data_IF_847072938421
#
_entry.id   IF_847072938421
#
_cell.length_a   1.000
_cell.length_b   1.000
_cell.length_c   1.000
_cell.angle_alpha   90.00
_cell.angle_beta   90.00
_cell.angle_gamma   90.00
#
_symmetry.space_group_name_H-M   'P 1'
#
loop_
_entity.id
_entity.type
_entity.pdbx_description
1 polymer ?
#
# COMPACT_ATOMS: atom_id res chain seq x y z
N UNK A 1 53.40 -30.71 -12.80
CA UNK A 1 51.47 -30.15 -13.28
C UNK A 1 51.16 -31.13 -12.87
N UNK A 2 49.57 -31.04 -11.39
CA UNK A 2 48.75 -30.12 -11.82
C UNK A 2 48.07 -30.04 -10.11
N UNK A 3 47.98 -28.89 -9.80
CA UNK A 3 47.71 -28.90 -8.35
C UNK A 3 46.20 -28.11 -8.20
N UNK A 4 45.19 -28.79 -7.10
CA UNK A 4 44.28 -28.56 -6.63
C UNK A 4 43.51 -27.96 -7.82
N UNK A 5 42.13 -28.78 -7.13
CA UNK A 5 40.81 -28.49 -7.54
C UNK A 5 39.96 -27.00 -6.49
N UNK A 6 40.13 -25.72 -7.24
CA UNK A 6 38.87 -25.00 -6.50
C UNK A 6 37.65 -24.98 -7.61
N UNK A 7 36.46 -25.33 -6.50
CA UNK A 7 35.53 -25.17 -6.39
C UNK A 7 35.30 -23.66 -6.31
N UNK A 8 35.33 -22.95 -7.58
CA UNK A 8 34.88 -21.64 -7.56
C UNK A 8 33.17 -21.92 -6.93
N UNK A 9 32.93 -21.68 -6.06
CA UNK A 9 31.73 -21.32 -5.76
C UNK A 9 31.85 -19.98 -5.64
N UNK A 10 31.23 -19.48 -6.98
CA UNK A 10 30.81 -17.98 -7.14
C UNK A 10 29.89 -17.79 -6.31
N UNK A 11 30.12 -16.87 -5.22
CA UNK A 11 28.55 -16.21 -4.50
C UNK A 11 27.38 -15.31 -5.34
N UNK A 12 26.39 -16.51 -5.60
CA UNK A 12 25.58 -15.66 -6.70
C UNK A 12 25.12 -14.57 -5.41
N UNK A 13 25.04 -13.65 -5.97
CA UNK A 13 25.13 -12.18 -6.15
C UNK A 13 23.60 -12.36 -6.16
N UNK A 14 23.18 -12.24 -4.39
CA UNK A 14 21.52 -12.20 -4.07
C UNK A 14 21.02 -10.71 -4.16
N UNK A 15 21.33 -10.28 -5.41
CA UNK A 15 20.37 -9.01 -5.63
C UNK A 15 19.06 -9.00 -5.61
N UNK A 16 18.89 -8.84 -4.03
CA UNK A 16 18.12 -8.30 -3.30
C UNK A 16 17.25 -7.39 -3.81
N UNK A 17 16.79 -7.35 -4.38
CA UNK A 17 15.48 -6.31 -4.95
C UNK A 17 15.16 -5.54 -3.76
N UNK A 18 15.28 -4.81 -2.79
CA UNK A 18 14.76 -3.77 -1.84
C UNK A 18 13.95 -3.29 -2.75
N UNK A 19 13.03 -3.40 -3.23
CA UNK A 19 11.99 -3.32 -3.58
C UNK A 19 11.60 -1.64 -3.33
N UNK A 20 11.86 -0.82 -3.63
CA UNK A 20 12.66 0.19 -3.73
C UNK A 20 10.72 1.60 -2.95
N UNK A 21 11.04 1.85 -1.60
CA UNK A 21 9.66 2.04 -1.55
C UNK A 21 9.52 3.32 -2.08
N UNK A 22 8.27 3.55 -2.75
CA UNK A 22 8.01 4.19 -3.28
C UNK A 22 8.32 6.25 -2.40
N UNK A 23 8.58 7.37 -3.21
CA UNK A 23 8.84 8.44 -2.68
C UNK A 23 7.90 8.65 -1.73
N UNK A 24 8.10 9.78 -1.06
CA UNK A 24 6.95 9.66 0.90
C UNK A 24 6.40 10.99 -0.07
N UNK A 25 4.67 10.89 0.09
CA UNK A 25 3.80 11.90 -0.93
C UNK A 25 3.77 12.83 0.05
N UNK A 26 4.66 13.60 1.64
CA UNK A 26 4.40 14.69 2.10
C UNK A 26 4.78 14.30 3.56
N UNK A 27 4.51 15.08 4.55
CA UNK A 27 4.47 15.05 5.77
C UNK A 27 2.97 14.36 6.17
N UNK A 28 3.16 13.50 7.56
CA UNK A 28 1.94 12.58 8.03
C UNK A 28 1.77 10.92 6.66
N UNK A 29 2.66 11.13 6.09
CA UNK A 29 2.51 9.64 5.55
C UNK A 29 3.39 8.60 6.05
N UNK A 30 2.68 7.67 6.67
CA UNK A 30 3.21 6.32 7.61
C UNK A 30 3.50 5.01 5.99
N UNK A 31 4.59 4.66 5.78
CA UNK A 31 4.80 3.49 5.19
C UNK A 31 3.85 2.28 5.96
N UNK A 32 3.19 1.54 5.34
CA UNK A 32 2.63 0.19 5.69
C UNK A 32 3.44 -0.94 5.26
N UNK A 33 4.04 -1.06 5.77
CA UNK A 33 5.07 -2.79 5.00
C UNK A 33 3.87 -3.55 4.83
N UNK A 34 4.03 -4.36 3.89
CA UNK A 34 3.63 -5.50 2.73
C UNK A 34 3.68 -6.18 3.64
N UNK A 35 2.05 -6.87 4.05
CA UNK A 35 1.04 -7.82 4.96
C UNK A 35 0.47 -8.51 4.50
N UNK A 36 0.11 -9.78 5.07
CA UNK A 36 -0.63 -10.28 4.71
C UNK A 36 -1.95 -10.53 5.72
N UNK A 37 -2.93 -10.43 5.22
CA UNK A 37 -4.01 -10.63 6.21
C UNK A 37 -4.21 -12.22 6.66
N UNK A 38 -4.83 -12.32 7.57
CA UNK A 38 -5.30 -13.71 7.86
C UNK A 38 -6.39 -14.21 6.82
N UNK A 39 -6.90 -14.00 5.90
CA UNK A 39 -7.26 -14.41 4.80
C UNK A 39 -6.56 -15.05 3.78
N UNK A 40 -5.28 -14.94 3.35
CA UNK A 40 -4.93 -14.96 2.74
C UNK A 40 -4.19 -14.11 1.93
N UNK A 41 -4.82 -12.98 1.74
CA UNK A 41 -4.72 -11.44 1.01
C UNK A 41 -3.17 -10.75 1.21
N UNK A 42 -2.63 -10.62 0.36
CA UNK A 42 -1.32 -9.87 0.36
C UNK A 42 -1.22 -8.40 0.22
N UNK A 43 -1.46 -7.67 0.87
CA UNK A 43 -1.39 -6.26 0.81
C UNK A 43 0.04 -5.71 0.45
N UNK A 44 0.40 -5.20 -0.63
CA UNK A 44 1.29 -4.88 -0.93
C UNK A 44 1.88 -3.55 -0.08
N UNK A 45 3.03 -3.16 0.45
CA UNK A 45 3.59 -1.62 0.85
C UNK A 45 2.97 -1.04 0.65
N UNK A 46 2.14 0.49 1.04
CA UNK A 46 1.66 1.32 0.68
C UNK A 46 1.93 2.12 2.05
N UNK A 47 1.25 3.51 1.20
CA UNK A 47 1.68 4.86 1.80
C UNK A 47 -0.09 5.01 2.64
N UNK A 48 0.02 5.25 4.24
CA UNK A 48 -0.94 5.29 4.75
C UNK A 48 -0.99 6.72 4.89
N UNK A 49 -2.12 7.71 4.88
CA UNK A 49 -2.08 9.12 5.77
C UNK A 49 -2.33 8.94 7.09
N UNK A 50 -2.05 9.51 8.23
CA UNK A 50 -2.15 9.72 9.62
C UNK A 50 -1.97 11.33 10.14
N UNK A 51 -2.44 12.04 8.99
CA UNK A 51 -2.42 13.52 8.99
C UNK A 51 -3.96 13.75 9.43
N UNK A 52 -3.98 15.70 9.99
CA UNK A 52 -5.57 16.12 9.82
C UNK A 52 -6.25 15.98 8.59
N UNK A 53 -7.15 16.03 8.36
CA UNK A 53 -7.87 15.59 7.61
C UNK A 53 -8.35 17.28 7.02
N UNK A 54 -8.01 17.05 5.56
CA UNK A 54 -7.58 18.30 4.67
C UNK A 54 -8.75 18.53 4.28
N UNK A 55 -9.49 20.08 4.70
CA UNK A 55 -11.20 20.74 4.16
C UNK A 55 -11.60 20.35 2.76
N UNK A 56 -12.67 19.12 2.46
CA UNK A 56 -12.84 18.96 1.10
C UNK A 56 -11.78 17.93 0.13
N UNK A 57 -11.00 17.39 1.12
CA UNK A 57 -10.47 16.44 0.78
C UNK A 57 -9.85 15.06 1.70
N UNK A 58 -9.95 14.03 0.95
CA UNK A 58 -9.56 12.86 1.91
C UNK A 58 -8.79 11.56 1.09
N UNK A 59 -8.11 11.28 2.09
CA UNK A 59 -6.95 10.33 1.19
C UNK A 59 -7.56 8.95 1.06
N UNK A 60 -7.57 8.41 0.03
CA UNK A 60 -8.12 6.77 -0.26
C UNK A 60 -6.86 5.90 -0.33
N UNK A 61 -6.54 4.97 1.00
CA UNK A 61 -5.59 4.32 0.86
C UNK A 61 -5.05 3.48 -0.18
N UNK A 62 -4.23 3.06 -0.55
CA UNK A 62 -3.78 2.00 -1.54
C UNK A 62 -4.46 0.58 -1.74
N UNK A 63 -5.18 0.23 -2.59
CA UNK A 63 -6.08 -1.08 -2.78
C UNK A 63 -6.05 -1.53 -3.94
N UNK A 64 -6.30 -2.96 -3.83
CA UNK A 64 -6.68 -3.63 -5.55
C UNK A 64 -8.09 -3.14 -5.54
N UNK A 65 -8.45 -3.40 -6.95
CA UNK A 65 -9.65 -2.87 -7.84
C UNK A 65 -10.22 -4.39 -8.12
N UNK A 66 -11.28 -4.23 -8.19
CA UNK A 66 -12.29 -5.87 -8.70
C UNK A 66 -11.34 -6.86 -9.62
N UNK A 67 -10.94 -5.96 -10.66
CA UNK A 67 -10.20 -6.18 -11.99
C UNK A 67 -8.21 -7.02 -11.36
N UNK A 68 -8.13 -6.83 -9.50
CA UNK A 68 -6.81 -7.49 -9.18
C UNK A 68 -5.44 -6.24 -9.59
N UNK A 69 -5.74 -5.61 -10.41
CA UNK A 69 -4.95 -4.15 -10.29
C UNK A 69 -5.13 -3.30 -9.08
N UNK A 70 -3.38 -3.03 -8.41
CA UNK A 70 -3.10 -2.27 -8.05
C UNK A 70 -3.59 -0.60 -8.04
N UNK A 71 -4.31 -0.06 -7.28
CA UNK A 71 -4.39 1.35 -7.19
C UNK A 71 -3.91 2.11 -5.91
N UNK A 72 -2.69 2.85 -6.13
CA UNK A 72 -1.84 3.32 -5.28
C UNK A 72 -3.04 4.44 -4.44
N UNK A 73 -2.39 4.85 -3.17
CA UNK A 73 -3.16 5.37 -2.20
C UNK A 73 -3.08 7.21 -2.99
N UNK A 74 -4.55 7.78 -3.03
CA UNK A 74 -4.34 9.19 -3.46
C UNK A 74 -5.18 9.98 -3.27
N UNK A 75 -4.97 11.27 -3.12
CA UNK A 75 -6.37 12.15 -2.62
C UNK A 75 -7.30 12.27 -3.55
N UNK A 76 -8.75 11.84 -2.51
CA UNK A 76 -10.25 12.51 -3.42
C UNK A 76 -10.94 13.69 -3.09
N UNK A 77 -11.14 14.39 -3.93
CA UNK A 77 -11.90 15.77 -3.51
C UNK A 77 -13.15 15.12 -3.01
N UNK A 78 -13.64 15.67 -1.86
CA UNK A 78 -14.77 15.49 -0.87
C UNK A 78 -15.94 16.54 -1.35
N UNK A 79 -16.76 16.37 -2.58
CA UNK A 79 -17.96 17.24 -2.03
C UNK A 79 -18.63 16.39 -1.25
N UNK A 80 -19.58 16.67 -0.46
CA UNK A 80 -20.39 15.94 0.04
C UNK A 80 -22.14 16.17 -0.49
N UNK A 81 -22.51 15.08 -0.97
CA UNK A 81 -23.46 15.43 -1.74
C UNK A 81 -24.71 15.99 -0.47
N UNK A 82 -24.64 15.63 0.29
CA UNK A 82 -25.88 16.23 1.31
C UNK A 82 -25.18 16.94 2.43
N UNK A 83 -25.24 18.19 3.62
CA UNK A 83 -25.37 18.54 4.07
C UNK A 83 -25.31 17.12 5.12
N UNK A 84 -24.58 17.39 6.43
CA UNK A 84 -24.20 16.22 7.46
C UNK A 84 -23.44 14.50 7.34
N UNK A 85 -23.08 14.21 6.03
CA UNK A 85 -22.64 13.01 5.94
C UNK A 85 -21.07 13.30 6.39
N UNK A 86 -20.83 11.91 7.27
CA UNK A 86 -19.23 12.06 7.43
C UNK A 86 -18.76 11.14 6.32
N UNK A 87 -17.87 11.43 5.91
CA UNK A 87 -17.17 10.30 4.91
C UNK A 87 -16.23 9.54 5.91
N UNK A 88 -16.35 8.03 5.43
CA UNK A 88 -15.61 7.26 5.87
C UNK A 88 -14.62 6.74 5.00
N UNK A 89 -12.69 6.86 5.35
CA UNK A 89 -12.07 6.51 4.54
C UNK A 89 -12.44 4.68 4.39
N UNK A 90 -11.71 4.35 2.86
CA UNK A 90 -11.74 3.48 2.56
C UNK A 90 -11.14 2.38 3.45
N UNK A 91 -11.01 0.98 3.71
CA UNK A 91 -10.86 0.48 4.39
C UNK A 91 -11.12 -1.27 3.94
N UNK A 92 -10.27 -2.58 4.57
CA UNK A 92 -10.20 -3.65 4.51
C UNK A 92 -11.68 -4.27 5.06
N UNK A 93 -12.46 -4.55 4.76
CA UNK A 93 -13.50 -5.19 5.30
C UNK A 93 -13.42 -7.04 5.66
N UNK A 94 -13.92 -7.38 6.32
CA UNK A 94 -14.16 -9.50 6.70
C UNK A 94 -13.37 -9.71 5.21
N UNK A 95 -12.77 -10.82 5.67
CA UNK A 95 -11.81 -11.26 4.66
C UNK A 95 -11.33 -10.54 3.68
N UNK A 96 -10.37 -9.20 4.07
CA UNK A 96 -10.09 -8.55 3.32
C UNK A 96 -10.13 -7.42 2.01
N UNK A 97 -11.82 -8.33 1.87
CA UNK A 97 -12.01 -7.30 0.83
C UNK A 97 -12.10 -5.84 1.15
N UNK A 98 -11.38 -4.82 -0.10
CA UNK A 98 -11.69 -3.35 -0.35
C UNK A 98 -13.11 -2.97 0.10
N UNK A 99 -13.11 -2.36 0.69
CA UNK A 99 -14.16 -1.27 1.21
C UNK A 99 -14.24 0.08 0.10
N UNK A 100 -14.44 0.45 -0.87
CA UNK A 100 -14.00 2.26 -1.23
C UNK A 100 -14.85 2.89 -0.02
N UNK A 101 -14.24 4.25 0.06
CA UNK A 101 -14.77 5.00 0.86
C UNK A 101 -15.55 5.63 0.96
N UNK A 102 -16.78 5.43 1.24
CA UNK A 102 -17.92 6.45 1.61
C UNK A 102 -18.65 7.28 1.95
N UNK A 103 -19.75 7.93 1.86
CA UNK A 103 -20.68 8.38 3.11
C UNK A 103 -21.81 7.70 3.13
N UNK A 104 -21.28 8.18 5.14
CA UNK A 104 -22.10 7.45 6.04
C UNK A 104 -23.28 8.32 6.24
#
# INVERSE_FOLDING_TARGET
MLIVACFNFLPFLFSSCTHARPPKPGPNFVWVPPHTLPSGVTIRGHWKYEGPSQPGKTWVPGHYAPDRTWIPGHWKNLVSPKPDKIWVPGHHGPRGRWIPGHWR
#
